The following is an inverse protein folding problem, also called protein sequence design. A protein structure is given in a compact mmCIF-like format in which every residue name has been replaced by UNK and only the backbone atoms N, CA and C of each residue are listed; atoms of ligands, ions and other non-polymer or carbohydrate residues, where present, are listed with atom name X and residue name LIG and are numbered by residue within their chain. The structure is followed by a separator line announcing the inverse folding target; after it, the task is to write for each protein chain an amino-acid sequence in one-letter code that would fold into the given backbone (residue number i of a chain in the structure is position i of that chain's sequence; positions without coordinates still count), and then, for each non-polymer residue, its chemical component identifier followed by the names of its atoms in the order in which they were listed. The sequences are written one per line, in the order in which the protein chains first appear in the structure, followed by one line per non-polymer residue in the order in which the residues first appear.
data_IF_770356246752
#
_entry.id   IF_770356246752
#
_cell.length_a   1.000
_cell.length_b   1.000
_cell.length_c   1.000
_cell.angle_alpha   90.00
_cell.angle_beta   90.00
_cell.angle_gamma   90.00
#
_symmetry.space_group_name_H-M   'P 1'
#
loop_
_entity.id
_entity.type
_entity.pdbx_description
1 polymer ?
#
# COMPACT_ATOMS: atom_id res chain seq x y z
N UNK A 1 31.76 4.76 -14.70
CA UNK A 1 30.83 5.85 -14.80
C UNK A 1 32.08 6.65 -13.82
N UNK A 2 32.41 7.69 -15.23
CA UNK A 2 33.15 9.05 -14.04
C UNK A 2 32.83 9.88 -13.12
N UNK A 3 33.79 10.29 -12.14
CA UNK A 3 33.45 11.19 -11.03
C UNK A 3 32.55 12.19 -11.22
N UNK A 4 32.54 12.84 -12.39
CA UNK A 4 32.38 13.91 -13.49
C UNK A 4 30.92 14.01 -13.66
N UNK A 5 30.45 12.82 -13.78
CA UNK A 5 29.04 12.16 -14.10
C UNK A 5 27.92 12.10 -13.29
N UNK A 6 29.30 11.38 -12.39
CA UNK A 6 27.89 11.27 -10.75
C UNK A 6 27.96 12.43 -10.40
N UNK A 7 28.97 13.48 -10.03
CA UNK A 7 28.87 14.65 -9.60
C UNK A 7 27.45 15.62 -10.35
N UNK A 8 27.57 15.50 -11.63
CA UNK A 8 26.10 16.44 -12.44
C UNK A 8 24.91 15.17 -12.30
N UNK A 9 24.78 14.37 -11.86
CA UNK A 9 23.55 13.32 -11.78
C UNK A 9 22.94 13.93 -10.33
N UNK A 10 24.00 14.03 -9.46
CA UNK A 10 23.46 14.22 -8.31
C UNK A 10 22.97 15.76 -8.01
N UNK A 11 24.09 17.02 -8.80
CA UNK A 11 23.18 18.15 -8.75
C UNK A 11 22.30 18.37 -9.46
N UNK A 12 21.66 18.06 -10.45
CA UNK A 12 20.40 18.14 -11.17
C UNK A 12 19.49 17.47 -10.48
N UNK A 13 19.71 16.11 -9.56
CA UNK A 13 18.53 15.81 -8.65
C UNK A 13 18.23 16.51 -7.17
N UNK A 14 19.60 17.71 -6.61
CA UNK A 14 19.13 18.10 -5.86
C UNK A 14 18.48 19.67 -6.35
N UNK A 15 18.64 19.91 -7.57
CA UNK A 15 17.81 21.05 -7.86
C UNK A 15 16.33 20.49 -8.55
N UNK A 16 16.02 19.48 -9.14
CA UNK A 16 14.69 18.79 -8.82
C UNK A 16 13.95 18.76 -7.89
N UNK A 17 14.64 18.34 -7.05
CA UNK A 17 13.74 18.35 -5.54
C UNK A 17 13.73 20.01 -5.18
N UNK A 18 14.75 20.87 -4.94
CA UNK A 18 14.50 22.25 -4.93
C UNK A 18 13.18 22.88 -4.95
N UNK A 19 13.13 22.34 -6.81
CA UNK A 19 12.25 23.07 -7.61
C UNK A 19 10.83 22.66 -7.03
N UNK A 20 10.48 21.38 -7.19
CA UNK A 20 9.19 20.38 -6.30
C UNK A 20 8.85 21.27 -5.11
N UNK A 21 9.97 21.32 -4.08
CA UNK A 21 9.52 21.35 -2.49
C UNK A 21 9.31 23.17 -2.86
N UNK A 22 9.47 24.29 -3.80
CA UNK A 22 8.98 25.45 -4.03
C UNK A 22 7.91 26.14 -4.86
N UNK A 23 7.55 24.52 -5.23
CA UNK A 23 6.29 24.51 -6.33
C UNK A 23 5.57 24.13 -5.49
N UNK A 24 5.26 23.10 -4.68
CA UNK A 24 4.50 22.64 -3.37
C UNK A 24 3.91 23.76 -2.36
N UNK A 25 5.70 24.30 -2.04
CA UNK A 25 5.27 25.56 -1.04
C UNK A 25 3.82 26.56 -1.41
N UNK A 26 4.29 26.93 -2.70
CA UNK A 26 3.39 28.06 -4.01
C UNK A 26 1.85 27.57 -3.91
N UNK A 27 1.84 26.22 -4.12
CA UNK A 27 0.29 26.04 -4.54
C UNK A 27 -0.57 25.42 -3.41
N UNK A 28 0.10 25.12 -2.03
CA UNK A 28 -0.45 25.39 -0.72
C UNK A 28 -0.51 23.59 -1.44
N UNK A 29 0.51 22.78 -1.49
CA UNK A 29 0.42 21.05 -1.70
C UNK A 29 1.45 20.03 -1.13
N UNK A 30 0.95 19.46 -0.75
CA UNK A 30 1.59 17.89 0.27
C UNK A 30 1.71 16.87 -1.02
N UNK A 31 3.00 16.58 -0.36
CA UNK A 31 3.34 14.93 -0.97
C UNK A 31 2.99 14.12 -0.03
N UNK A 32 2.09 13.04 -0.33
CA UNK A 32 1.72 11.95 0.52
C UNK A 32 2.51 10.18 0.04
N UNK A 33 3.10 9.95 0.40
CA UNK A 33 4.42 8.73 -0.28
C UNK A 33 3.95 7.48 1.01
N UNK A 34 3.51 6.24 0.03
CA UNK A 34 3.49 4.99 0.24
C UNK A 34 4.73 4.80 0.36
N UNK A 35 5.10 3.73 1.75
CA UNK A 35 6.75 2.93 1.76
C UNK A 35 7.44 2.39 0.80
N UNK A 36 6.28 1.68 -0.35
CA UNK A 36 6.86 1.35 -1.48
C UNK A 36 7.07 2.26 -2.60
N UNK A 37 7.15 3.52 -2.42
CA UNK A 37 7.88 4.36 -3.55
C UNK A 37 9.89 4.57 -3.11
N UNK A 38 9.87 4.60 -4.72
CA UNK A 38 11.66 5.19 -4.45
C UNK A 38 11.99 6.18 -3.41
N UNK A 39 13.41 5.68 -2.37
CA UNK A 39 14.16 5.92 -1.70
C UNK A 39 13.72 8.18 -1.90
N UNK A 40 14.14 8.49 -2.92
CA UNK A 40 14.29 9.71 -3.59
C UNK A 40 12.69 10.50 -3.36
N UNK A 41 11.64 9.60 -3.77
CA UNK A 41 10.27 10.34 -3.25
C UNK A 41 9.79 10.38 -2.20
N UNK A 42 10.56 9.10 -1.10
CA UNK A 42 10.27 9.18 0.33
C UNK A 42 10.83 10.23 0.72
N UNK A 43 12.28 10.90 0.57
CA UNK A 43 13.17 11.72 1.16
C UNK A 43 12.37 13.40 1.09
N UNK A 44 11.11 13.02 0.11
CA UNK A 44 10.57 14.83 -0.30
C UNK A 44 9.57 14.64 0.14
N UNK A 45 9.15 13.75 0.50
CA UNK A 45 7.27 13.62 1.03
C UNK A 45 7.20 14.19 2.66
N UNK A 46 6.05 14.93 2.25
CA UNK A 46 5.47 15.73 3.47
C UNK A 46 4.98 14.63 4.70
N UNK A 47 4.34 13.35 4.44
CA UNK A 47 4.41 12.37 5.21
C UNK A 47 4.47 10.96 3.92
N UNK A 48 4.56 9.81 5.09
CA UNK A 48 5.06 8.31 4.24
C UNK A 48 4.17 7.41 5.32
N UNK A 49 3.30 6.48 5.08
CA UNK A 49 2.52 5.65 5.48
C UNK A 49 2.21 4.74 4.86
N UNK A 50 1.54 3.47 5.19
CA UNK A 50 0.54 2.79 4.98
C UNK A 50 -0.92 3.13 4.43
N UNK A 51 -1.55 2.13 4.01
CA UNK A 51 -2.36 2.38 3.26
C UNK A 51 -3.55 3.53 4.37
N UNK A 52 -3.86 2.75 5.18
CA UNK A 52 -4.56 3.76 6.64
C UNK A 52 -4.18 4.81 6.89
N UNK A 53 -2.43 4.69 6.96
CA UNK A 53 -1.65 6.65 7.70
C UNK A 53 -2.57 7.17 6.52
N UNK A 54 -2.37 7.15 5.39
CA UNK A 54 -2.05 8.01 4.18
C UNK A 54 -3.73 8.26 3.95
N UNK A 55 -4.78 7.44 4.21
CA UNK A 55 -6.06 7.50 4.49
C UNK A 55 -6.37 8.96 5.09
N UNK A 56 -5.75 8.33 6.75
CA UNK A 56 -6.35 9.47 7.74
C UNK A 56 -5.66 10.56 7.40
N UNK A 57 -4.64 10.87 6.79
CA UNK A 57 -3.78 11.99 6.14
C UNK A 57 -4.68 12.88 5.23
N UNK A 58 -4.71 12.19 4.34
CA UNK A 58 -5.82 12.61 2.86
C UNK A 58 -6.90 13.88 3.96
N UNK A 59 -7.59 12.95 4.48
CA UNK A 59 -8.83 13.53 5.15
C UNK A 59 -8.52 14.63 6.20
N UNK A 60 -7.49 14.53 6.72
CA UNK A 60 -7.28 15.76 7.54
C UNK A 60 -5.73 16.11 7.42
N UNK A 61 -5.87 17.11 6.46
CA UNK A 61 -4.69 18.64 6.32
C UNK A 61 -5.32 19.45 5.69
N UNK A 62 -4.91 20.68 5.72
CA UNK A 62 -5.53 22.05 5.32
C UNK A 62 -4.87 22.13 3.82
N UNK A 63 -4.28 21.30 3.15
CA UNK A 63 -3.59 21.83 1.15
C UNK A 63 -4.57 21.82 0.92
N UNK A 64 -4.66 22.41 -0.53
CA UNK A 64 -5.55 22.72 -1.54
C UNK A 64 -5.27 21.64 -2.45
N UNK A 65 -3.76 21.25 -2.68
CA UNK A 65 -3.54 20.44 -3.36
C UNK A 65 -2.87 18.33 -2.92
N UNK A 66 -3.21 17.45 -3.14
CA UNK A 66 -2.49 16.06 -3.12
C UNK A 66 -1.79 16.29 -3.60
N UNK A 67 -0.73 15.49 -3.71
CA UNK A 67 0.33 14.82 -4.81
C UNK A 67 0.33 13.30 -4.19
N UNK A 68 -0.40 12.34 -4.81
CA UNK A 68 -0.10 11.03 -4.10
C UNK A 68 0.51 9.74 -5.05
N UNK A 69 1.45 10.06 -4.42
CA UNK A 69 3.02 8.98 -4.97
C UNK A 69 2.60 7.56 -4.27
N UNK A 70 1.86 7.20 -4.71
CA UNK A 70 1.05 5.98 -4.62
C UNK A 70 0.78 5.31 -5.77
N UNK A 71 -0.48 4.11 -5.80
CA UNK A 71 -0.93 3.29 -7.10
C UNK A 71 -2.71 4.04 -6.87
N UNK A 72 -3.25 4.20 -8.37
CA UNK A 72 -4.18 4.94 -8.17
C UNK A 72 -5.44 4.78 -7.71
N UNK A 73 -5.90 3.53 -6.83
CA UNK A 73 -6.83 2.82 -5.69
C UNK A 73 -6.29 3.94 -4.92
N UNK A 74 -4.80 4.46 -4.37
CA UNK A 74 -5.00 5.13 -3.00
C UNK A 74 -4.98 6.47 -3.14
N UNK A 75 -5.34 7.28 -4.59
CA UNK A 75 -5.48 8.25 -5.10
C UNK A 75 -6.72 9.07 -5.06
N UNK A 76 -7.42 7.89 -5.77
CA UNK A 76 -8.83 7.71 -5.24
C UNK A 76 -9.54 7.73 -4.44
N UNK A 77 -8.97 6.87 -3.11
CA UNK A 77 -8.91 6.93 -1.96
C UNK A 77 -9.10 8.79 -0.72
N UNK A 78 -7.97 9.11 -1.94
CA UNK A 78 -7.85 10.65 -1.05
C UNK A 78 -8.99 11.26 -1.38
N UNK A 79 -8.91 11.34 -2.91
CA UNK A 79 -10.30 11.91 -3.90
C UNK A 79 -11.39 11.98 -2.95
N UNK A 80 -12.08 10.61 -2.65
CA UNK A 80 -13.16 10.10 -1.76
C UNK A 80 -13.52 11.18 -0.73
N UNK A 81 -11.98 10.84 0.18
CA UNK A 81 -11.85 11.46 1.80
C UNK A 81 -11.79 12.97 1.62
N UNK A 82 -11.44 13.57 0.32
CA UNK A 82 -11.30 15.33 0.27
C UNK A 82 -12.20 15.53 -1.41
N UNK A 83 -12.92 15.53 -1.32
CA UNK A 83 -13.56 15.84 -2.90
C UNK A 83 -13.23 17.33 -3.01
N UNK A 84 -13.19 18.20 -2.47
CA UNK A 84 -13.12 19.75 -2.68
C UNK A 84 -11.57 19.88 -3.17
N UNK A 85 -10.21 19.05 -2.87
CA UNK A 85 -9.19 18.66 -2.91
C UNK A 85 -8.73 19.01 -4.64
N UNK A 86 -7.63 19.27 -5.40
CA UNK A 86 -7.00 18.35 -6.19
C UNK A 86 -6.27 17.21 -5.61
N UNK A 87 -6.36 16.12 -6.41
CA UNK A 87 -5.74 14.54 -5.89
C UNK A 87 -4.89 14.72 -7.66
N UNK A 88 -3.72 15.01 -7.81
CA UNK A 88 -2.89 14.70 -8.35
C UNK A 88 -2.21 13.31 -8.49
N UNK A 89 -1.59 12.13 -9.40
CA UNK A 89 -0.97 11.35 -9.23
C UNK A 89 -0.08 11.30 -10.14
N UNK A 90 1.14 11.06 -10.20
CA UNK A 90 2.15 11.51 -10.79
C UNK A 90 2.22 10.52 -12.11
N UNK A 91 1.90 9.20 -11.91
CA UNK A 91 1.70 8.81 -13.21
C UNK A 91 0.23 7.96 -13.42
N UNK A 92 -0.45 8.42 -14.11
CA UNK A 92 -1.98 8.07 -14.16
C UNK A 92 -2.11 6.03 -14.51
N UNK A 93 -0.74 5.78 -14.81
CA UNK A 93 -0.82 3.97 -15.46
C UNK A 93 -0.49 3.20 -13.86
N UNK A 94 -0.26 4.11 -13.18
CA UNK A 94 0.36 3.81 -11.42
C UNK A 94 -0.89 2.52 -10.94
N UNK A 95 -1.27 1.83 -11.31
CA UNK A 95 -2.31 0.55 -11.55
C UNK A 95 -1.96 -0.13 -10.45
N UNK A 96 -2.88 -1.23 -10.00
CA UNK A 96 -2.57 -2.38 -9.14
C UNK A 96 -3.25 -3.78 -9.43
N UNK A 97 -2.39 -4.91 -9.86
CA UNK A 97 -2.91 -5.55 -10.07
C UNK A 97 -3.71 -6.56 -9.42
N UNK A 98 -3.75 -6.11 -8.29
CA UNK A 98 -5.25 -6.63 -7.19
C UNK A 98 -6.67 -5.72 -7.61
N UNK A 99 -6.19 -4.80 -7.43
CA UNK A 99 -7.82 -3.81 -7.99
C UNK A 99 -8.05 -4.52 -9.59
N UNK A 100 -7.35 -4.54 -10.50
CA UNK A 100 -7.48 -5.19 -11.94
C UNK A 100 -8.39 -6.54 -11.87
N UNK A 101 -7.72 -7.05 -10.88
CA UNK A 101 -8.12 -8.89 -10.95
C UNK A 101 -9.76 -8.68 -10.05
N UNK A 102 -10.00 -7.57 -9.10
CA UNK A 102 -11.50 -7.44 -9.05
C UNK A 102 -12.47 -6.62 -9.84
N UNK A 103 -12.32 -6.32 -10.95
CA UNK A 103 -13.69 -5.84 -11.71
C UNK A 103 -14.72 -5.10 -11.24
N UNK A 104 -15.25 -4.41 -11.21
CA UNK A 104 -16.88 -3.46 -10.12
C UNK A 104 -17.95 -4.33 -10.73
N UNK A 105 -17.94 -4.34 -12.24
CA UNK A 105 -19.51 -5.73 -13.08
C UNK A 105 -19.20 -6.78 -12.27
N UNK A 106 -18.01 -7.68 -12.56
CA UNK A 106 -17.79 -8.89 -11.71
C UNK A 106 -18.20 -8.98 -10.12
N UNK A 107 -17.57 -8.21 -9.71
CA UNK A 107 -17.39 -7.96 -7.92
C UNK A 107 -19.19 -7.85 -7.61
N UNK A 108 -19.89 -7.00 -8.34
CA UNK A 108 -21.37 -6.45 -8.42
C UNK A 108 -22.19 -8.04 -8.68
N UNK A 109 -21.72 -8.85 -9.51
CA UNK A 109 -22.51 -10.41 -9.85
C UNK A 109 -22.07 -11.36 -8.41
N UNK A 110 -21.11 -11.28 -8.08
CA UNK A 110 -20.53 -12.18 -6.86
C UNK A 110 -21.29 -11.57 -5.67
N UNK A 111 -21.71 -9.99 -5.65
CA UNK A 111 -22.32 -9.85 -4.40
C UNK A 111 -24.13 -10.35 -4.40
N UNK A 112 -24.31 -10.09 -5.78
CA UNK A 112 -25.87 -10.53 -5.91
C UNK A 112 -26.08 -11.71 -6.00
N UNK A 113 -25.06 -12.56 -5.88
CA UNK A 113 -24.95 -14.14 -6.08
C UNK A 113 -25.22 -14.44 -4.19
N UNK A 114 -24.62 -13.74 -3.45
CA UNK A 114 -24.36 -13.68 -1.98
C UNK A 114 -25.34 -12.44 -1.08
N UNK A 115 -26.41 -12.32 -1.53
CA UNK A 115 -27.39 -10.96 -1.21
C UNK A 115 -27.50 -11.14 0.89
N UNK A 116 -27.13 -12.30 1.33
CA UNK A 116 -26.98 -11.78 2.91
C UNK A 116 -25.79 -11.63 3.43
N UNK A 117 -25.06 -11.62 2.71
CA UNK A 117 -23.18 -11.51 3.10
C UNK A 117 -23.19 -9.51 3.60
N UNK A 118 -22.27 -9.35 4.50
CA UNK A 118 -21.64 -8.30 4.55
C UNK A 118 -20.86 -8.07 3.72
N UNK A 119 -20.43 -6.73 3.30
CA UNK A 119 -19.09 -6.83 2.58
C UNK A 119 -17.96 -6.13 2.53
N UNK A 120 -16.94 -6.61 3.52
CA UNK A 120 -15.70 -5.92 3.87
C UNK A 120 -14.93 -5.92 2.31
N UNK A 121 -14.27 -4.93 1.85
CA UNK A 121 -13.28 -4.91 1.03
C UNK A 121 -12.39 -4.50 1.61
N UNK A 122 -11.17 -4.99 1.52
CA UNK A 122 -9.56 -4.54 1.02
C UNK A 122 -9.19 -3.21 0.42
N UNK A 123 -8.61 -2.22 1.01
CA UNK A 123 -8.57 -0.83 0.59
C UNK A 123 -8.09 -0.88 -1.11
N UNK A 124 -7.35 -2.04 -1.50
CA UNK A 124 -6.37 -2.00 -2.80
C UNK A 124 -7.50 -2.51 -3.89
N UNK A 125 -8.69 -2.00 -4.16
CA UNK A 125 -9.79 -2.18 -4.61
C UNK A 125 -9.99 -0.66 -6.03
N UNK A 126 -11.02 -0.62 -6.92
CA UNK A 126 -11.58 0.91 -7.25
C UNK A 126 -12.13 1.62 -6.49
N UNK A 127 -12.60 2.77 -6.57
CA UNK A 127 -13.85 3.02 -6.73
C UNK A 127 -15.26 2.70 -6.45
N UNK A 128 -15.26 2.25 -7.50
CA UNK A 128 -16.49 1.33 -7.49
C UNK A 128 -16.88 0.04 -6.76
N UNK A 129 -15.69 -0.44 -6.47
CA UNK A 129 -15.44 -1.63 -5.59
C UNK A 129 -15.97 -0.89 -4.43
N UNK A 130 -15.11 0.04 -3.62
CA UNK A 130 -15.55 0.70 -2.40
C UNK A 130 -16.85 1.36 -2.37
N UNK A 131 -17.72 1.76 -3.66
CA UNK A 131 -19.52 2.03 -3.24
C UNK A 131 -20.44 0.94 -3.19
N UNK A 132 -19.69 -0.59 -3.74
CA UNK A 132 -20.10 -1.72 -3.53
C UNK A 132 -20.23 -2.17 -1.97
N UNK A 133 -19.28 -1.58 -1.38
CA UNK A 133 -18.79 -2.65 -0.13
C UNK A 133 -19.37 -1.76 1.43
N UNK A 134 -19.79 -2.69 2.39
CA UNK A 134 -20.64 -1.95 3.26
C UNK A 134 -19.54 -1.63 4.73
N UNK A 135 -18.07 -2.29 4.20
CA UNK A 135 -17.17 -1.62 4.94
C UNK A 135 -15.40 -2.05 3.91
N UNK A 136 -15.20 -0.73 4.13
CA UNK A 136 -13.14 -1.15 3.79
C UNK A 136 -12.84 -1.55 5.21
N UNK A 137 -11.76 -1.70 4.79
CA UNK A 137 -10.46 -2.41 5.49
C UNK A 137 -8.99 -2.36 5.16
N UNK A 138 -7.80 -2.32 5.82
CA UNK A 138 -6.19 -2.48 5.37
C UNK A 138 -5.89 -4.10 6.21
N UNK A 139 -4.89 -3.60 5.37
CA UNK A 139 -3.74 -5.14 6.62
C UNK A 139 -3.33 -4.94 8.00
N UNK A 140 -3.70 -3.42 8.33
CA UNK A 140 -3.20 -2.90 9.52
C UNK A 140 -4.56 -2.94 10.48
N UNK A 141 -5.72 -3.09 10.02
CA UNK A 141 -7.06 -3.03 11.02
C UNK A 141 -8.21 -4.54 10.67
N UNK A 142 -7.92 -5.34 9.52
CA UNK A 142 -8.77 -5.69 9.40
C UNK A 142 -9.30 -6.71 10.01
N UNK A 143 -8.32 -7.64 10.88
CA UNK A 143 -9.12 -8.34 11.84
C UNK A 143 -9.37 -7.80 13.01
N UNK A 144 -9.24 -6.85 13.07
CA UNK A 144 -9.97 -6.22 14.14
C UNK A 144 -11.30 -6.00 14.43
N UNK A 145 -11.12 -4.90 12.50
CA UNK A 145 -12.85 -4.83 12.18
C UNK A 145 -13.44 -5.92 11.82
N UNK A 146 -13.35 -6.98 11.66
CA UNK A 146 -13.97 -8.27 11.17
C UNK A 146 -14.27 -9.06 12.78
N UNK A 147 -13.72 -8.77 13.69
CA UNK A 147 -14.04 -9.06 14.53
C UNK A 147 -15.31 -7.95 15.55
N UNK A 148 -14.80 -7.03 14.89
CA UNK A 148 -16.27 -6.28 15.65
C UNK A 148 -17.73 -5.97 14.35
N UNK A 149 -17.56 -6.86 13.17
CA UNK A 149 -19.19 -7.55 12.62
C UNK A 149 -19.66 -8.21 13.58
N UNK A 150 -21.29 -8.38 14.00
CA UNK A 150 -22.14 -9.60 14.45
C UNK A 150 -22.12 -10.55 13.82
N UNK A 151 -21.67 -11.88 15.05
CA UNK A 151 -21.32 -13.17 14.25
C UNK A 151 -22.67 -13.84 13.56
N UNK A 152 -23.54 -13.21 13.34
CA UNK A 152 -24.65 -13.74 12.66
C UNK A 152 -24.69 -13.42 11.17
N UNK A 153 -23.91 -12.33 11.18
CA UNK A 153 -23.50 -11.81 9.72
C UNK A 153 -22.38 -12.96 8.83
N UNK A 154 -22.91 -13.30 7.41
CA UNK A 154 -21.80 -13.92 6.70
C UNK A 154 -21.21 -12.93 6.02
N UNK A 155 -20.01 -12.97 5.73
CA UNK A 155 -18.38 -11.94 5.48
C UNK A 155 -18.29 -11.94 4.31
N UNK A 156 -18.30 -11.44 3.44
CA UNK A 156 -17.41 -11.44 1.43
C UNK A 156 -16.03 -10.47 2.35
N UNK A 157 -14.93 -11.15 1.74
CA UNK A 157 -14.11 -10.69 1.87
C UNK A 157 -13.01 -10.49 0.52
N UNK A 158 -12.94 -9.29 0.13
CA UNK A 158 -12.44 -9.22 -1.65
C UNK A 158 -11.27 -8.03 -1.46
N UNK A 159 -10.23 -7.30 -2.33
CA UNK A 159 -10.25 -8.57 -3.44
C UNK A 159 -8.87 -9.61 -3.48
N UNK A 160 -8.27 -9.29 -2.20
CA UNK A 160 -7.12 -10.36 -1.84
C UNK A 160 -7.32 -11.81 -1.08
N UNK A 161 -7.10 -13.13 -1.27
CA UNK A 161 -7.51 -14.10 -0.88
C UNK A 161 -6.43 -14.91 0.39
N UNK A 162 -5.07 -13.97 -0.55
CA UNK A 162 -4.23 -14.18 1.25
C UNK A 162 -4.25 -13.34 2.07
N UNK A 163 -4.34 -12.34 2.11
CA UNK A 163 -5.06 -12.15 3.53
C UNK A 163 -6.25 -11.93 3.95
N UNK A 164 -7.23 -12.23 2.98
CA UNK A 164 -8.38 -12.80 3.27
C UNK A 164 -8.15 -13.82 3.99
N UNK A 165 -7.68 -15.09 3.90
CA UNK A 165 -7.26 -16.12 4.82
C UNK A 165 -6.43 -16.15 6.28
N UNK A 166 -5.39 -15.03 5.80
CA UNK A 166 -4.85 -14.96 7.19
C UNK A 166 -5.82 -14.28 7.65
N UNK A 167 -6.46 -12.92 7.96
CA UNK A 167 -7.96 -12.25 8.65
C UNK A 167 -9.13 -13.89 8.99
N UNK A 168 -9.03 -14.79 8.55
CA UNK A 168 -9.97 -15.89 8.78
C UNK A 168 -8.97 -16.61 9.46
N UNK A 169 -8.58 -17.09 9.49
CA UNK A 169 -7.51 -17.53 10.56
C UNK A 169 -7.34 -16.67 12.16
N UNK A 170 -7.04 -15.13 11.90
CA UNK A 170 -6.50 -14.55 13.17
C UNK A 170 -8.34 -13.71 13.73
N UNK A 171 -8.96 -14.14 12.99
CA UNK A 171 -10.64 -13.79 13.44
C UNK A 171 -11.43 -14.87 13.96
N UNK A 172 -10.98 -16.22 13.72
CA UNK A 172 -12.01 -17.13 14.07
C UNK A 172 -13.19 -16.87 13.15
N UNK A 173 -13.59 -16.04 12.28
CA UNK A 173 -14.56 -15.70 11.65
C UNK A 173 -14.47 -16.60 10.20
N UNK A 174 -15.53 -16.85 9.34
CA UNK A 174 -15.79 -17.79 8.08
C UNK A 174 -15.76 -16.91 6.96
N UNK A 175 -14.95 -16.34 6.12
CA UNK A 175 -14.85 -15.39 4.92
C UNK A 175 -15.40 -16.18 4.22
N UNK A 176 -16.26 -15.81 2.94
CA UNK A 176 -16.14 -16.05 1.40
C UNK A 176 -15.11 -15.11 0.76
N UNK A 177 -13.80 -16.00 0.44
CA UNK A 177 -12.88 -14.96 -0.42
C UNK A 177 -13.14 -14.91 -1.85
N UNK A 178 -12.98 -13.71 -2.40
CA UNK A 178 -12.92 -13.24 -3.70
C UNK A 178 -11.23 -13.97 -4.01
N UNK A 179 -11.51 -14.72 -5.71
CA UNK A 179 -9.91 -15.43 -5.44
C UNK A 179 -8.65 -14.68 -6.08
N UNK A 180 -8.67 -13.01 -5.94
CA UNK A 180 -7.82 -12.73 -6.36
C UNK A 180 -6.33 -12.43 -5.57
N UNK A 181 -5.25 -11.85 -5.87
CA UNK A 181 -3.89 -11.66 -4.91
C UNK A 181 -2.95 -10.97 -5.85
N UNK A 182 -1.90 -10.60 -4.73
CA UNK A 182 -0.99 -9.08 -5.74
C UNK A 182 0.44 -10.17 -5.97
N UNK A 183 0.47 -9.70 -7.21
CA UNK A 183 1.61 -10.37 -7.93
C UNK A 183 3.11 -9.96 -7.35
N UNK A 184 3.25 -9.04 -6.48
CA UNK A 184 4.28 -9.12 -5.24
C UNK A 184 4.56 -10.04 -4.88
N UNK A 185 3.31 -9.93 -3.81
CA UNK A 185 3.14 -10.66 -2.60
C UNK A 185 3.50 -12.76 -3.27
N UNK A 186 2.82 -12.96 -4.23
CA UNK A 186 2.72 -14.16 -4.59
C UNK A 186 4.00 -14.36 -5.48
N UNK A 187 4.97 -13.94 -6.05
CA UNK A 187 5.60 -14.27 -6.70
C UNK A 187 6.96 -14.47 -5.90
N UNK A 188 7.16 -14.48 -4.20
CA UNK A 188 8.23 -15.15 -3.71
C UNK A 188 8.70 -15.96 -3.34
N UNK A 189 9.73 -16.44 -3.58
CA UNK A 189 10.01 -17.99 -3.43
C UNK A 189 10.28 -18.70 -2.07
N UNK A 190 9.99 -19.78 -1.82
CA UNK A 190 9.74 -20.41 -0.71
C UNK A 190 11.25 -20.89 -0.80
N UNK A 191 11.72 -21.81 -1.52
CA UNK A 191 13.17 -22.49 -2.10
C UNK A 191 14.20 -20.79 -1.62
N UNK A 192 13.95 -20.04 -2.15
CA UNK A 192 14.97 -18.73 -1.86
C UNK A 192 14.96 -18.42 -0.33
N UNK A 193 13.68 -18.67 0.54
CA UNK A 193 13.84 -18.10 1.62
C UNK A 193 14.51 -18.86 2.51
N UNK A 194 14.06 -20.60 2.23
CA UNK A 194 14.53 -21.59 3.02
C UNK A 194 16.44 -21.64 3.19
N UNK A 195 17.06 -21.58 1.79
CA UNK A 195 18.07 -21.07 1.59
C UNK A 195 18.64 -19.82 2.41
N UNK A 196 18.27 -18.64 2.42
CA UNK A 196 18.61 -17.46 3.05
C UNK A 196 18.61 -18.11 4.26
N UNK A 197 17.56 -17.99 5.41
CA UNK A 197 17.21 -18.92 6.64
C UNK A 197 18.14 -19.69 6.87
N UNK A 198 19.13 -20.65 6.18
CA UNK A 198 20.08 -21.83 6.52
C UNK A 198 21.23 -20.82 6.71
N UNK A 199 21.35 -20.10 5.16
CA UNK A 199 22.60 -19.01 5.22
C UNK A 199 22.84 -18.01 6.92
N UNK A 200 21.79 -17.76 7.25
CA UNK A 200 21.74 -16.22 8.09
C UNK A 200 20.88 -16.87 9.47
N UNK A 201 21.68 -17.79 10.12
CA UNK A 201 20.97 -18.59 11.14
C UNK A 201 20.84 -17.72 12.47
N UNK A 202 19.37 -17.53 12.89
CA UNK A 202 19.32 -16.79 13.93
C UNK A 202 18.32 -15.70 13.42
N UNK A 203 18.46 -14.98 12.24
CA UNK A 203 17.98 -14.09 11.48
C UNK A 203 16.21 -14.50 11.38
N UNK A 204 15.34 -13.17 11.60
CA UNK A 204 14.17 -13.20 11.52
C UNK A 204 13.37 -12.54 9.97
N UNK A 205 11.96 -14.14 10.25
CA UNK A 205 11.41 -13.75 8.55
C UNK A 205 10.58 -12.52 9.08
N UNK A 206 9.95 -11.47 8.35
CA UNK A 206 8.63 -10.97 8.26
C UNK A 206 8.41 -10.85 6.94
N UNK A 207 7.07 -10.47 7.19
CA UNK A 207 6.09 -10.88 6.33
C UNK A 207 5.13 -10.00 5.99
N UNK A 208 4.73 -9.52 4.65
CA UNK A 208 2.39 -9.06 4.52
C UNK A 208 2.16 -9.66 4.16
N UNK A 209 0.88 -9.79 4.68
CA UNK A 209 -0.11 -10.46 5.04
C UNK A 209 -0.90 -11.54 3.77
N UNK A 210 -0.41 -10.34 3.01
CA UNK A 210 -0.84 -10.82 1.53
C UNK A 210 0.02 -11.65 0.84
N UNK A 211 1.23 -12.28 1.35
CA UNK A 211 2.67 -13.67 0.90
C UNK A 211 1.52 -14.80 0.79
N UNK A 212 1.87 -15.80 0.31
CA UNK A 212 1.53 -16.86 -0.30
C UNK A 212 1.24 -17.88 1.31
N UNK A 213 0.10 -18.72 2.09
CA UNK A 213 0.24 -19.30 3.24
C UNK A 213 1.87 -20.09 3.44
N UNK A 214 2.28 -20.86 2.79
CA UNK A 214 3.60 -21.52 2.85
C UNK A 214 4.57 -20.47 3.25
N UNK A 215 4.86 -19.08 2.98
CA UNK A 215 5.87 -18.21 3.49
C UNK A 215 5.60 -17.68 4.37
N UNK A 216 4.23 -17.47 5.37
CA UNK A 216 3.50 -16.77 5.92
C UNK A 216 3.58 -17.84 7.24
N UNK A 217 3.65 -18.79 7.47
CA UNK A 217 3.77 -20.41 8.05
C UNK A 217 5.35 -20.21 8.43
N UNK A 218 6.66 -19.83 7.72
CA UNK A 218 7.69 -19.72 7.75
C UNK A 218 8.12 -18.27 8.52
N UNK A 219 7.09 -17.82 8.82
CA UNK A 219 7.93 -15.69 8.83
C UNK A 219 7.69 -16.25 10.58
N UNK A 220 8.28 -15.45 11.50
CA UNK A 220 8.42 -15.26 12.62
C UNK A 220 7.23 -13.50 13.26
N UNK A 221 7.38 -12.70 12.10
CA UNK A 221 6.07 -11.48 12.18
C UNK A 221 5.65 -11.65 10.73
N UNK A 222 4.01 -11.25 10.75
CA UNK A 222 3.20 -11.03 10.15
C UNK A 222 2.49 -9.80 10.55
N UNK A 223 2.67 -9.03 9.46
CA UNK A 223 2.14 -7.38 9.85
C UNK A 223 2.17 -6.50 8.68
N UNK A 224 0.91 -5.95 8.60
CA UNK A 224 0.90 -4.52 7.81
C UNK A 224 2.46 -3.94 7.52
N UNK A 225 2.73 -2.73 6.39
CA UNK A 225 3.88 -2.39 6.43
C UNK A 225 4.86 -1.44 7.54
N UNK A 226 2.97 -0.63 8.10
CA UNK A 226 3.88 0.21 9.47
C UNK A 226 3.91 -0.72 10.75
N UNK A 227 3.24 -2.05 10.87
CA UNK A 227 3.48 -3.58 11.70
C UNK A 227 4.99 -3.73 11.75
N UNK A 228 5.43 -3.91 10.46
CA UNK A 228 6.51 -4.33 10.23
C UNK A 228 8.10 -3.80 10.54
N UNK A 229 7.70 -2.36 9.96
CA UNK A 229 8.47 -1.14 10.80
C UNK A 229 8.76 -1.31 12.06
N UNK A 230 7.54 -1.16 12.62
CA UNK A 230 7.16 -0.89 14.21
C UNK A 230 8.22 -2.28 15.16
N UNK A 231 7.80 -3.36 14.38
CA UNK A 231 8.28 -5.04 15.34
C UNK A 231 9.66 -4.87 14.75
N UNK A 232 10.69 -4.06 13.88
CA UNK A 232 12.08 -4.31 13.25
C UNK A 232 12.50 -3.50 14.54
N UNK A 233 12.02 -2.27 14.86
CA UNK A 233 12.30 -1.13 15.85
C UNK A 233 12.41 -1.83 17.14
N UNK A 234 11.09 -2.56 17.94
CA UNK A 234 11.54 -2.90 18.93
C UNK A 234 11.89 -3.93 19.66
N UNK A 235 12.24 -5.11 17.90
CA UNK A 235 12.82 -6.43 18.15
C UNK A 235 14.31 -6.16 18.28
N UNK A 236 15.30 -7.22 18.98
CA UNK A 236 16.24 -7.32 19.22
C UNK A 236 17.27 -8.00 18.29
N UNK A 237 16.79 -8.86 17.37
CA UNK A 237 17.49 -9.47 16.03
C UNK A 237 18.22 -8.20 15.73
N UNK A 238 18.99 -8.86 14.48
CA UNK A 238 20.41 -8.05 13.85
C UNK A 238 19.99 -8.10 12.73
N UNK A 239 19.81 -8.98 11.74
CA UNK A 239 18.92 -9.15 10.52
C UNK A 239 17.81 -10.35 10.37
N UNK A 240 17.20 -9.33 9.37
CA UNK A 240 15.60 -9.82 8.74
C UNK A 240 15.55 -10.10 7.56
N UNK A 241 15.04 -11.00 7.21
CA UNK A 241 14.11 -11.20 6.10
C UNK A 241 13.19 -10.89 5.96
N UNK A 242 13.00 -9.94 4.66
CA UNK A 242 12.15 -9.33 4.15
C UNK A 242 10.65 -9.78 3.20
N UNK A 243 10.02 -10.07 3.34
CA UNK A 243 8.87 -10.81 2.86
C UNK A 243 7.52 -9.71 2.44
N UNK A 244 8.06 -8.34 1.49
CA UNK A 244 7.31 -7.24 0.98
C UNK A 244 8.02 -6.61 -0.07
N UNK A 245 7.06 -6.09 -0.55
CA UNK A 245 8.00 -4.82 -1.43
C UNK A 245 9.19 -4.20 -1.25
N UNK A 246 10.68 -4.20 -1.82
CA UNK A 246 11.42 -4.10 -1.06
C UNK A 246 11.63 -2.37 -0.33
N UNK A 247 10.96 -1.52 -1.10
CA UNK A 247 10.53 -0.16 -1.01
C UNK A 247 11.19 0.40 0.79
N UNK A 248 9.88 -0.41 1.02
CA UNK A 248 10.13 -0.11 3.01
C UNK A 248 11.31 -0.16 3.33
N UNK A 249 12.43 -0.95 3.06
CA UNK A 249 13.52 -1.39 3.60
C UNK A 249 14.20 -0.12 3.71
N UNK A 250 14.04 0.99 3.03
CA UNK A 250 14.75 1.96 2.87
C UNK A 250 14.24 2.76 4.50
N UNK A 251 13.07 2.74 4.65
CA UNK A 251 12.71 3.43 6.28
C UNK A 251 13.50 2.52 7.42
N UNK A 252 12.99 1.21 7.08
CA UNK A 252 14.23 0.20 8.04
C UNK A 252 15.34 0.55 8.17
N UNK A 253 15.94 0.90 7.33
CA UNK A 253 17.56 1.39 7.44
C UNK A 253 17.49 2.72 7.76
N UNK A 254 16.85 3.87 7.46
CA UNK A 254 16.41 4.88 8.28
C UNK A 254 16.57 4.79 9.88
N UNK A 255 15.79 4.30 10.29
CA UNK A 255 14.91 4.28 11.62
C UNK A 255 15.72 3.07 12.22
N UNK A 256 16.96 1.80 11.56
CA UNK A 256 17.14 1.05 12.50
C UNK A 256 18.98 0.59 11.38
N UNK A 257 19.84 2.02 11.95
CA UNK A 257 20.96 1.56 10.84
C UNK A 257 21.94 0.75 10.76
N UNK A 258 22.07 -0.09 12.06
CA UNK A 258 22.50 -0.77 12.64
C UNK A 258 22.12 -2.32 12.15
N UNK A 259 21.09 -2.34 11.60
CA UNK A 259 20.23 -3.80 11.50
C UNK A 259 20.51 -4.34 9.90
N UNK A 260 20.44 -5.68 9.48
CA UNK A 260 20.59 -5.75 8.62
C UNK A 260 19.27 -6.61 7.37
N UNK A 261 18.78 -6.00 6.90
CA UNK A 261 17.57 -6.35 6.20
C UNK A 261 17.70 -6.63 4.25
N UNK A 262 17.46 -8.19 4.71
CA UNK A 262 17.60 -8.77 3.58
C UNK A 262 16.34 -9.38 2.48
N UNK A 263 16.07 -8.73 1.37
CA UNK A 263 15.27 -9.00 0.13
C UNK A 263 15.46 -10.43 -0.17
N UNK A 264 14.24 -11.14 -0.20
CA UNK A 264 13.84 -12.20 -0.36
C UNK A 264 13.57 -11.93 -1.80
N UNK A 265 14.23 -12.97 -2.64
CA UNK A 265 13.87 -13.08 -4.17
C UNK A 265 12.47 -13.77 -4.70
N UNK A 266 11.99 -13.68 -5.80
CA UNK A 266 11.03 -14.01 -6.44
C UNK A 266 11.47 -15.57 -6.99
N UNK A 267 10.79 -16.49 -7.39
CA UNK A 267 10.69 -17.33 -8.18
C UNK A 267 11.84 -17.33 -9.41
N UNK A 268 11.64 -16.31 -9.72
CA UNK A 268 12.69 -16.25 -11.00
C UNK A 268 13.88 -15.92 -10.48
N UNK A 269 14.60 -16.05 -9.02
CA UNK A 269 15.82 -15.43 -8.56
C UNK A 269 16.10 -14.25 -8.83
N UNK A 270 14.94 -13.17 -9.46
CA UNK A 270 15.05 -11.11 -9.57
C UNK A 270 14.91 -11.12 -7.66
N UNK A 271 15.88 -10.36 -7.42
CA UNK A 271 15.97 -9.53 -6.11
C UNK A 271 15.15 -8.18 -6.45
N UNK A 272 14.44 -8.26 -7.17
CA UNK A 272 13.25 -7.35 -7.75
C UNK A 272 11.90 -7.39 -7.64
N UNK A 273 11.39 -7.47 -6.48
CA UNK A 273 10.08 -7.89 -6.02
C UNK A 273 9.61 -6.23 -5.77
N UNK A 274 9.90 -5.46 -6.88
CA UNK A 274 9.60 -4.25 -6.92
C UNK A 274 7.96 -4.17 -7.57
N UNK A 275 7.25 -3.40 -7.04
CA UNK A 275 5.91 -3.17 -7.49
C UNK A 275 5.97 -2.66 -8.63
N UNK A 276 6.05 -2.99 -10.07
CA UNK A 276 6.01 -2.17 -11.31
C UNK A 276 5.27 -0.86 -11.30
N UNK A 277 3.79 -0.90 -10.81
CA UNK A 277 3.05 0.16 -10.74
C UNK A 277 4.23 1.55 -9.48
N UNK A 278 4.41 1.48 -8.47
CA UNK A 278 4.64 2.08 -7.45
C UNK A 278 5.78 3.02 -8.05
N UNK A 279 6.40 2.17 -9.35
CA UNK A 279 8.18 2.77 -9.71
C UNK A 279 7.37 3.67 -10.89
N UNK A 280 6.34 3.68 -11.23
CA UNK A 280 5.95 4.68 -12.44
C UNK A 280 6.04 6.10 -12.30
N UNK A 281 5.41 6.15 -10.86
CA UNK A 281 6.38 7.76 -9.80
C UNK A 281 7.69 8.07 -9.91
N UNK A 282 8.10 9.28 -10.31
CA UNK A 282 9.52 9.59 -10.11
C UNK A 282 8.86 10.66 -10.13
N UNK A 283 10.41 11.63 -9.51
CA UNK A 283 10.90 12.89 -9.78
C UNK A 283 10.34 14.04 -10.34
N UNK A 284 10.61 13.39 -11.49
CA UNK A 284 9.86 14.56 -12.33
C UNK A 284 8.99 14.46 -12.91
N UNK A 285 8.01 13.16 -13.04
CA UNK A 285 6.95 12.90 -12.69
C UNK A 285 6.06 14.31 -11.91
N UNK A 286 6.72 14.01 -10.31
CA UNK A 286 5.63 15.03 -9.39
C UNK A 286 6.27 16.42 -10.24
N UNK A 287 7.39 16.60 -10.45
CA UNK A 287 7.28 17.98 -10.63
C UNK A 287 6.72 18.57 -12.08
N UNK A 288 6.26 17.42 -13.00
CA UNK A 288 5.03 17.66 -14.28
C UNK A 288 3.95 17.58 -13.49
N UNK A 289 3.54 17.21 -12.95
CA UNK A 289 1.82 17.21 -12.01
C UNK A 289 1.98 18.36 -11.67
N UNK A 290 3.28 19.35 -10.68
CA UNK A 290 2.94 20.96 -10.06
C UNK A 290 3.22 21.50 -11.69
N UNK A 291 3.42 21.79 -12.49
CA UNK A 291 3.52 22.29 -13.23
C UNK A 291 2.34 22.79 -14.33
N UNK A 292 1.50 21.44 -14.29
CA UNK A 292 0.19 21.15 -15.27
C UNK A 292 -1.02 20.71 -14.76
N UNK A 293 -0.77 21.13 -12.93
CA UNK A 293 -1.82 20.58 -12.83
C UNK A 293 -2.75 19.06 -13.07
N UNK A 294 -1.92 18.40 -13.54
CA UNK A 294 -2.15 17.34 -13.95
C UNK A 294 -1.51 15.83 -14.25
N UNK A 295 -1.55 14.65 -13.97
CA UNK A 295 -3.21 14.44 -14.09
C UNK A 295 -3.52 14.24 -12.62
N UNK A 296 -4.76 15.14 -12.70
CA UNK A 296 -5.85 14.76 -11.81
C UNK A 296 -6.89 13.79 -11.44
N UNK A 297 -6.97 12.86 -10.45
CA UNK A 297 -8.46 12.07 -9.83
C UNK A 297 -9.45 12.67 -10.19
N UNK A 298 -9.99 12.29 -11.08
CA UNK A 298 -11.54 12.64 -10.68
C UNK A 298 -12.86 11.36 -10.89
N UNK A 299 -13.69 11.45 -10.08
CA UNK A 299 -14.41 10.65 -9.73
C UNK A 299 -16.30 11.11 -10.00
N UNK A 300 -16.87 10.19 -10.60
CA UNK A 300 -18.13 10.09 -10.54
C UNK A 300 -18.86 10.89 -8.81
N UNK A 301 -19.44 11.59 -8.33
CA UNK A 301 -19.71 12.38 -7.20
C UNK A 301 -20.72 11.27 -6.70
N UNK A 302 -21.61 10.60 -7.53
CA UNK A 302 -22.30 9.55 -6.62
C UNK A 302 -21.76 8.46 -6.40
N UNK A 303 -20.40 7.87 -6.72
CA UNK A 303 -19.30 7.13 -6.53
C UNK A 303 -18.79 7.40 -5.38
N UNK A 304 -18.33 9.12 -5.10
CA UNK A 304 -17.70 9.61 -4.25
C UNK A 304 -18.43 9.47 -2.83
N UNK A 305 -19.93 9.55 -3.04
CA UNK A 305 -20.66 9.61 -2.13
C UNK A 305 -20.95 8.55 -1.42
N UNK A 306 -21.01 7.68 -2.79
CA UNK A 306 -21.22 5.69 -1.81
C UNK A 306 -20.06 5.46 -1.14
N UNK A 307 -18.95 5.32 -1.97
CA UNK A 307 -17.96 5.06 -1.90
C UNK A 307 -17.18 5.90 -0.06
N UNK A 308 -17.40 7.01 0.36
CA UNK A 308 -16.91 7.33 1.25
C UNK A 308 -17.60 6.81 2.60
N UNK A 309 -18.88 6.21 2.52
CA UNK A 309 -19.23 5.07 4.03
C UNK A 309 -18.68 4.88 4.13
N UNK A 310 -18.51 3.71 3.46
CA UNK A 310 -17.81 2.19 3.92
C UNK A 310 -16.13 2.59 4.40
N UNK A 311 -15.19 3.57 3.73
CA UNK A 311 -14.38 4.21 3.92
C UNK A 311 -14.41 5.29 5.76
N UNK A 312 -15.01 6.04 5.26
CA UNK A 312 -15.67 6.72 6.91
C UNK A 312 -15.60 5.68 8.05
N UNK A 313 -16.58 4.71 7.90
CA UNK A 313 -16.84 2.81 8.85
C UNK A 313 -15.22 3.05 9.55
N UNK A 314 -14.37 2.44 8.36
CA UNK A 314 -13.61 2.38 8.47
C UNK A 314 -12.48 3.23 9.39
N UNK A 315 -12.15 4.58 9.05
CA UNK A 315 -11.55 4.98 10.53
C UNK A 315 -11.89 5.63 11.37
N UNK A 316 -13.55 5.67 11.11
CA UNK A 316 -13.91 5.91 12.79
C UNK A 316 -13.96 4.10 13.56
N UNK A 317 -13.76 3.36 13.07
CA UNK A 317 -13.96 1.61 13.83
C UNK A 317 -12.19 1.37 14.30
N UNK A 318 -11.44 2.41 13.47
CA UNK A 318 -10.03 1.92 13.39
C UNK A 318 -9.69 2.65 14.62
N UNK A 319 -10.33 3.66 15.12
CA UNK A 319 -9.93 4.58 16.02
C UNK A 319 -10.38 4.04 18.07
#
# INVERSE_FOLDING_TARGET
MTSTAKQKSVQNEEDLISEIKERCKKANAIILAHYYQAPEIQEIADFIGDSLDLSRKAANNDADIIIFCGVHFMAETAKILSPNKTVLLPDIDAGCSLADDCPSDKFQKFREENPDHYVVSYINCTAEVKAQSDLICTSSNAVSLIKKIPEDKKIIFAPDQNLGRWVQKNSGRDLKLWPGSCIVHESFSEEALLKLKYQNPGSKVIAHPECSQNLLILSDFIGSTSKLLDFVSKDTSKTYMVLTEPGIIHQMKKKEPNKNFIEVPDVEGCKCNECPYMKLNTLDKILDCLKNNSPSIELDPEIIRRAYVPIKRMLDMSN
#
